data_IF_458285171314
#
_entry.id   IF_458285171314
#
_cell.length_a   1.000
_cell.length_b   1.000
_cell.length_c   1.000
_cell.angle_alpha   90.00
_cell.angle_beta   90.00
_cell.angle_gamma   90.00
#
_symmetry.space_group_name_H-M   'P 1'
#
loop_
_entity.id
_entity.type
_entity.pdbx_description
1 polymer ?
#
# COMPACT_ATOMS: atom_id res chain seq x y z
N UNK A 1 7.22 13.53 -18.69
CA UNK A 1 7.65 13.32 -16.83
C UNK A 1 9.31 12.62 -16.80
N UNK A 2 10.39 13.32 -16.97
CA UNK A 2 11.66 13.53 -16.58
C UNK A 2 11.93 12.92 -15.38
N UNK A 3 11.89 11.01 -15.63
CA UNK A 3 12.28 10.13 -14.35
C UNK A 3 14.10 10.51 -14.54
N UNK A 4 14.41 11.32 -12.96
CA UNK A 4 15.78 11.00 -13.18
C UNK A 4 16.53 9.98 -13.31
N UNK A 5 17.34 9.97 -14.18
CA UNK A 5 18.33 8.72 -14.64
C UNK A 5 19.81 8.97 -14.15
N UNK A 6 20.24 8.10 -13.26
CA UNK A 6 21.67 7.85 -13.09
C UNK A 6 22.43 7.56 -13.87
N UNK A 7 23.53 8.14 -13.84
CA UNK A 7 24.81 8.21 -14.92
C UNK A 7 25.35 7.00 -14.56
N UNK A 8 25.42 6.13 -13.72
CA UNK A 8 25.68 5.09 -12.87
C UNK A 8 24.79 3.92 -12.58
N UNK A 9 25.68 2.54 -12.64
CA UNK A 9 24.90 1.51 -12.80
C UNK A 9 25.63 0.42 -12.09
N UNK A 10 25.15 -0.57 -11.61
CA UNK A 10 26.17 -1.92 -10.88
C UNK A 10 25.46 -2.77 -11.39
N UNK A 11 25.68 -3.91 -11.39
CA UNK A 11 25.36 -4.98 -12.48
C UNK A 11 24.94 -6.12 -10.81
N UNK A 12 23.54 -5.76 -9.83
CA UNK A 12 23.63 -6.85 -8.79
C UNK A 12 23.15 -8.09 -9.44
N UNK A 13 23.80 -9.11 -8.52
CA UNK A 13 22.87 -10.68 -8.90
C UNK A 13 21.48 -10.89 -8.35
N UNK A 14 20.71 -11.60 -9.22
CA UNK A 14 19.22 -12.17 -8.91
C UNK A 14 19.25 -13.08 -8.16
N UNK A 15 20.22 -13.53 -7.98
CA UNK A 15 19.57 -15.08 -6.97
C UNK A 15 21.02 -14.92 -5.83
N UNK A 16 20.52 -15.48 -4.89
CA UNK A 16 21.47 -15.99 -3.73
C UNK A 16 21.98 -14.08 -3.31
N UNK A 17 21.14 -13.51 -2.82
CA UNK A 17 21.16 -12.33 -2.30
C UNK A 17 21.23 -12.82 -0.67
N UNK A 18 22.30 -12.64 0.38
CA UNK A 18 22.34 -12.52 0.98
C UNK A 18 22.57 -10.84 1.98
N UNK A 19 20.92 -10.62 2.48
CA UNK A 19 20.87 -9.49 3.09
C UNK A 19 21.13 -9.32 4.61
N UNK A 20 21.91 -8.94 5.63
CA UNK A 20 22.11 -8.81 6.96
C UNK A 20 22.03 -7.18 7.36
N UNK A 21 20.58 -7.41 8.36
CA UNK A 21 20.17 -6.24 8.31
C UNK A 21 20.61 -5.95 10.20
N UNK A 22 21.20 -4.77 10.34
CA UNK A 22 21.07 -4.03 11.59
C UNK A 22 22.17 -4.58 12.63
N UNK A 23 23.30 -3.80 13.63
CA UNK A 23 23.27 -4.56 14.40
C UNK A 23 22.51 -4.37 15.52
N UNK A 24 22.21 -3.13 15.72
CA UNK A 24 21.41 -2.78 16.66
C UNK A 24 20.24 -1.87 16.06
N UNK A 25 19.19 -2.32 15.92
CA UNK A 25 17.86 -1.74 15.42
C UNK A 25 16.95 -1.23 16.80
N UNK A 26 16.20 -0.25 16.34
CA UNK A 26 15.48 -0.07 17.49
C UNK A 26 14.08 -0.06 17.73
N UNK A 27 14.22 -1.20 17.16
CA UNK A 27 12.73 -2.21 17.08
C UNK A 27 12.96 -3.66 17.15
N UNK A 28 11.97 -3.92 17.31
CA UNK A 28 11.84 -5.82 18.25
C UNK A 28 11.77 -6.38 17.03
N UNK A 29 13.55 -7.09 16.49
CA UNK A 29 13.83 -8.08 15.34
C UNK A 29 12.56 -9.19 15.17
N UNK A 30 11.72 -9.72 16.72
CA UNK A 30 10.99 -10.76 16.81
C UNK A 30 9.35 -10.56 16.10
N UNK A 31 9.62 -9.16 16.09
CA UNK A 31 7.99 -8.56 15.67
C UNK A 31 8.29 -8.34 14.44
N UNK A 32 6.76 -9.27 13.51
CA UNK A 32 7.03 -9.15 11.74
C UNK A 32 6.69 -7.78 11.52
N UNK A 33 7.59 -8.10 10.31
CA UNK A 33 7.77 -6.15 9.33
C UNK A 33 6.44 -6.26 8.22
N UNK A 34 5.43 -7.02 8.59
CA UNK A 34 4.69 -7.21 7.70
C UNK A 34 3.67 -6.00 6.54
N UNK A 35 3.76 -5.14 6.96
CA UNK A 35 3.37 -3.88 6.35
C UNK A 35 3.83 -3.87 4.78
N UNK A 36 4.73 -3.53 4.68
CA UNK A 36 5.16 -3.69 3.26
C UNK A 36 4.92 -4.96 2.58
N UNK A 37 5.06 -6.29 3.16
CA UNK A 37 4.44 -7.59 2.58
C UNK A 37 3.11 -7.59 2.08
N UNK A 38 1.91 -5.86 3.06
CA UNK A 38 0.60 -5.97 2.67
C UNK A 38 0.26 -5.23 1.30
N UNK A 39 1.33 -4.00 1.13
CA UNK A 39 1.71 -3.49 -0.17
C UNK A 39 1.92 -4.22 -1.12
N UNK A 40 3.01 -5.19 -1.00
CA UNK A 40 3.33 -5.81 -2.18
C UNK A 40 2.33 -7.45 -2.56
N UNK A 41 1.58 -7.87 -1.72
CA UNK A 41 0.42 -8.38 -1.61
C UNK A 41 -0.66 -7.70 -2.30
N UNK A 42 -1.30 -6.70 -2.51
CA UNK A 42 -2.08 -5.98 -2.70
C UNK A 42 -1.75 -6.00 -4.30
N UNK A 43 -0.48 -5.84 -4.68
CA UNK A 43 -0.03 -5.29 -5.95
C UNK A 43 -0.02 -6.38 -6.77
N UNK A 44 0.86 -7.68 -6.11
CA UNK A 44 0.55 -8.76 -6.72
C UNK A 44 -0.23 -9.87 -6.63
N UNK A 45 -1.57 -9.36 -6.35
CA UNK A 45 -3.05 -9.69 -6.48
C UNK A 45 -3.28 -8.96 -7.55
N UNK A 46 -2.87 -8.16 -8.22
CA UNK A 46 -3.57 -7.00 -9.40
C UNK A 46 -4.38 -6.41 -8.64
N UNK A 47 -4.43 -5.60 -7.50
CA UNK A 47 -4.76 -4.53 -6.75
C UNK A 47 -4.11 -3.39 -7.01
N UNK A 48 -4.58 -2.12 -7.07
CA UNK A 48 -4.20 -1.07 -6.58
C UNK A 48 -4.00 -0.50 -5.48
N UNK A 49 -2.58 -0.43 -4.50
CA UNK A 49 -2.45 0.21 -2.97
C UNK A 49 -2.60 1.13 -3.03
N UNK A 50 -3.10 1.95 -2.07
CA UNK A 50 -3.33 3.30 -1.71
C UNK A 50 -2.95 3.50 -0.11
N UNK A 51 -2.05 4.10 0.77
CA UNK A 51 -2.02 4.19 2.34
C UNK A 51 -2.58 5.62 2.76
N UNK A 52 -2.87 5.44 3.95
CA UNK A 52 -3.43 6.70 4.48
C UNK A 52 -2.75 7.28 5.88
N UNK A 53 -2.89 7.69 6.43
CA UNK A 53 -2.11 8.61 7.59
C UNK A 53 -3.33 7.70 8.89
N UNK A 54 -3.01 7.13 9.93
CA UNK A 54 -3.43 6.68 10.78
C UNK A 54 -4.56 7.68 11.96
N UNK A 55 -3.94 8.63 11.82
CA UNK A 55 -4.44 9.90 12.92
C UNK A 55 -5.97 10.53 11.88
N UNK A 56 -5.89 10.18 10.42
CA UNK A 56 -6.79 10.75 10.21
C UNK A 56 -8.15 10.63 10.53
N UNK A 57 -8.75 11.65 10.99
CA UNK A 57 -10.10 11.52 11.06
C UNK A 57 -11.24 11.22 9.73
N UNK A 58 -12.19 10.48 9.88
CA UNK A 58 -13.34 9.98 9.78
C UNK A 58 -13.44 11.00 8.27
N UNK A 59 -13.65 11.98 8.48
CA UNK A 59 -14.31 12.86 7.03
C UNK A 59 -12.85 12.71 6.10
N UNK A 60 -11.80 12.75 6.68
CA UNK A 60 -10.19 12.55 5.25
C UNK A 60 -10.38 11.64 4.44
N UNK A 61 -10.58 10.66 5.83
CA UNK A 61 -10.73 8.74 5.21
C UNK A 61 -11.83 8.78 4.40
N UNK A 62 -13.11 9.48 4.42
CA UNK A 62 -14.36 9.50 3.67
C UNK A 62 -13.50 9.91 2.31
N UNK A 63 -12.94 11.26 2.29
CA UNK A 63 -12.37 11.57 1.15
C UNK A 63 -11.45 10.79 0.28
N UNK A 64 -10.22 10.28 0.89
CA UNK A 64 -9.43 9.56 1.12
C UNK A 64 -10.40 8.05 -0.12
N UNK A 65 -11.25 7.46 0.23
CA UNK A 65 -12.39 6.38 -0.16
C UNK A 65 -12.49 6.80 -1.27
N UNK A 66 -13.14 7.81 -1.59
CA UNK A 66 -13.91 8.30 -3.04
C UNK A 66 -13.17 9.00 -3.72
N UNK A 67 -12.14 9.17 -3.63
CA UNK A 67 -11.11 9.82 -4.52
C UNK A 67 -10.02 8.48 -5.07
N UNK A 68 -9.38 8.12 -3.97
CA UNK A 68 -8.94 6.61 -4.54
C UNK A 68 -9.77 5.63 -5.51
N UNK A 69 -10.97 5.73 -5.59
CA UNK A 69 -12.14 4.51 -5.17
C UNK A 69 -11.87 3.12 -4.90
N UNK A 70 -11.15 3.33 -3.52
CA UNK A 70 -11.36 1.80 -2.70
C UNK A 70 -12.25 1.26 -2.62
N UNK A 71 -12.53 0.24 -3.07
CA UNK A 71 -13.69 -0.88 -2.87
C UNK A 71 -13.19 -2.34 -1.52
N UNK A 72 -12.41 -2.27 -1.14
CA UNK A 72 -11.69 -3.34 -0.10
C UNK A 72 -10.94 -2.13 0.31
N UNK A 73 -11.01 -2.38 2.55
CA UNK A 73 -10.27 -1.93 3.51
C UNK A 73 -9.65 -2.87 4.20
N UNK A 74 -8.38 -2.42 4.56
CA UNK A 74 -7.65 -3.28 5.60
C UNK A 74 -7.19 -2.24 6.52
N UNK A 75 -7.56 -2.42 7.79
CA UNK A 75 -7.54 -1.46 9.07
C UNK A 75 -6.56 -2.56 10.21
N UNK A 76 -6.38 -1.87 11.06
CA UNK A 76 -5.07 -2.00 12.36
C UNK A 76 -6.48 -2.17 13.28
N UNK A 77 -6.74 -2.76 14.13
CA UNK A 77 -8.10 -2.80 14.82
C UNK A 77 -8.39 -1.76 15.72
N UNK A 78 -7.08 -1.31 16.47
CA UNK A 78 -7.03 0.31 16.85
C UNK A 78 -7.62 1.63 16.38
N UNK A 79 -7.36 1.40 15.40
CA UNK A 79 -7.54 2.97 14.26
C UNK A 79 -8.81 2.25 13.44
N UNK A 80 -9.85 0.98 13.61
CA UNK A 80 -10.71 0.79 12.67
C UNK A 80 -12.17 1.68 12.80
N UNK A 81 -12.82 2.29 14.10
CA UNK A 81 -13.65 2.95 14.08
C UNK A 81 -13.96 4.21 13.24
N UNK A 82 -12.66 5.31 12.83
CA UNK A 82 -12.96 6.17 11.94
C UNK A 82 -12.82 5.83 10.68
N UNK A 83 -12.34 4.30 10.53
CA UNK A 83 -12.16 3.48 8.60
C UNK A 83 -13.87 3.13 8.59
N UNK A 84 -14.13 2.97 9.58
CA UNK A 84 -15.94 1.93 9.44
C UNK A 84 -16.78 3.57 9.41
N UNK A 85 -16.44 4.40 9.68
CA UNK A 85 -17.53 5.81 9.51
C UNK A 85 -17.35 6.27 7.81
N UNK A 86 -15.95 5.94 7.75
CA UNK A 86 -15.55 6.59 6.15
C UNK A 86 -16.14 5.35 5.59
N UNK A 87 -16.34 4.43 5.55
CA UNK A 87 -16.63 2.85 4.67
C UNK A 87 -18.14 3.21 4.98
N UNK A 88 -18.61 3.40 5.84
CA UNK A 88 -20.23 3.59 6.27
C UNK A 88 -20.38 4.67 4.73
N UNK A 89 -20.31 5.64 4.94
CA UNK A 89 -20.26 7.16 4.37
C UNK A 89 -20.11 6.99 2.25
N UNK A 90 -19.13 5.61 2.17
CA UNK A 90 -19.43 5.98 0.90
C UNK A 90 -19.51 3.97 0.78
N UNK A 91 -20.53 3.48 1.30
CA UNK A 91 -21.00 2.30 0.89
C UNK A 91 -20.79 1.16 0.75
N UNK A 92 -19.24 1.32 1.91
CA UNK A 92 -18.45 0.15 1.51
C UNK A 92 -19.07 -0.98 2.88
N UNK A 93 -18.93 -2.00 1.89
CA UNK A 93 -19.58 -2.97 2.57
C UNK A 93 -18.67 -3.69 3.56
N UNK A 94 -19.36 -4.05 5.20
CA UNK A 94 -18.07 -4.82 6.18
C UNK A 94 -17.36 -5.67 5.74
N UNK A 95 -18.25 -6.60 5.03
CA UNK A 95 -17.47 -7.47 4.11
C UNK A 95 -16.04 -7.86 3.36
N UNK A 96 -15.80 -6.19 3.12
CA UNK A 96 -14.94 -5.85 2.68
C UNK A 96 -13.81 -5.23 3.62
N UNK A 97 -14.14 -5.07 4.58
CA UNK A 97 -13.35 -4.61 5.84
C UNK A 97 -12.43 -5.53 6.27
N UNK A 98 -11.49 -5.70 6.13
CA UNK A 98 -10.74 -6.87 6.75
C UNK A 98 -9.61 -6.14 7.48
N UNK A 99 -9.12 -6.79 9.00
CA UNK A 99 -8.46 -6.37 10.52
C UNK A 99 -6.78 -7.39 9.83
N UNK A 100 -6.10 -5.97 9.87
CA UNK A 100 -4.54 -6.54 9.71
C UNK A 100 -4.08 -6.54 11.18
N UNK A 101 -4.22 -7.80 11.64
CA UNK A 101 -3.51 -8.29 12.73
C UNK A 101 -2.11 -9.34 12.78
N UNK A 102 -1.51 -8.39 12.43
CA UNK A 102 0.08 -8.81 11.92
C UNK A 102 0.44 -9.51 13.66
N UNK A 103 0.21 -9.26 14.96
CA UNK A 103 0.60 -9.54 16.08
C UNK A 103 -0.59 -10.68 17.09
N UNK A 104 -1.48 -10.49 16.13
CA UNK A 104 -2.81 -11.67 16.78
C UNK A 104 -3.05 -10.43 18.16
N UNK A 105 -3.42 -9.28 17.48
CA UNK A 105 -4.61 -8.61 18.19
C UNK A 105 -5.88 -9.07 18.27
N UNK A 106 -7.05 -8.85 19.07
CA UNK A 106 -8.48 -9.38 19.29
C UNK A 106 -9.25 -8.40 17.55
N UNK A 107 -9.87 -9.56 17.26
CA UNK A 107 -10.77 -9.26 15.98
C UNK A 107 -11.74 -8.49 16.11
N UNK A 108 -12.80 -7.14 16.21
CA UNK A 108 -13.61 -7.01 16.84
C UNK A 108 -15.12 -7.49 16.02
N UNK A 109 -16.04 -8.07 16.40
CA UNK A 109 -16.90 -8.36 15.59
C UNK A 109 -17.52 -7.77 14.76
N UNK A 110 -18.04 -8.91 13.82
CA UNK A 110 -18.55 -8.93 12.60
C UNK A 110 -17.35 -8.44 11.02
N UNK A 111 -16.21 -8.51 12.11
CA UNK A 111 -15.21 -8.64 10.68
C UNK A 111 -14.28 -9.71 10.96
N UNK A 112 -13.57 -9.84 9.68
CA UNK A 112 -12.50 -11.00 9.31
C UNK A 112 -10.88 -10.60 9.63
N UNK A 113 -10.11 -11.65 10.16
CA UNK A 113 -8.67 -11.15 10.23
C UNK A 113 -8.17 -11.30 9.16
N UNK A 114 -7.10 -10.32 8.32
CA UNK A 114 -6.43 -10.34 7.10
C UNK A 114 -5.53 -12.03 7.00
N UNK A 115 -5.41 -12.80 7.94
CA UNK A 115 -4.74 -13.93 7.99
C UNK A 115 -5.87 -15.14 7.10
N UNK A 116 -7.12 -15.03 7.64
CA UNK A 116 -8.07 -15.83 6.62
C UNK A 116 -7.86 -15.76 4.93
N UNK A 117 -6.90 -14.61 4.42
CA UNK A 117 -6.70 -14.85 3.02
C UNK A 117 -5.43 -16.06 2.80
N UNK A 118 -4.76 -16.13 3.88
CA UNK A 118 -3.73 -17.74 4.01
C UNK A 118 -4.02 -19.05 3.65
N UNK A 119 -5.93 -18.84 3.96
CA UNK A 119 -6.37 -20.45 4.40
C UNK A 119 -6.98 -20.38 2.86
N UNK A 120 -6.66 -19.36 1.59
CA UNK A 120 -7.40 -19.82 0.09
C UNK A 120 -6.71 -20.42 -0.87
N UNK A 121 -5.13 -20.99 -0.64
CA UNK A 121 -4.42 -21.83 -1.47
C UNK A 121 -3.68 -20.77 -2.04
N UNK A 122 -2.43 -20.76 -2.83
CA UNK A 122 -1.54 -20.26 -3.57
C UNK A 122 -1.57 -20.00 -5.12
N UNK A 123 -1.44 -19.33 -5.79
CA UNK A 123 -1.59 -18.66 -6.97
C UNK A 123 0.05 -17.36 -7.81
N UNK A 124 0.76 -18.74 -8.64
CA UNK A 124 1.71 -17.96 -8.92
C UNK A 124 1.25 -16.17 -9.66
N UNK A 125 2.28 -15.33 -9.28
CA UNK A 125 1.88 -14.17 -9.32
C UNK A 125 1.93 -13.81 -11.26
N UNK A 126 0.49 -13.06 -11.17
CA UNK A 126 0.71 -12.53 -13.00
C UNK A 126 2.09 -11.27 -13.11
N UNK A 127 3.15 -12.73 -14.12
CA UNK A 127 3.96 -12.42 -14.41
C UNK A 127 4.26 -11.65 -15.86
N UNK A 128 4.59 -10.49 -16.28
CA UNK A 128 4.62 -10.02 -17.32
C UNK A 128 6.60 -9.45 -17.81
N UNK A 129 6.73 -9.03 -19.03
CA UNK A 129 8.05 -8.92 -19.05
C UNK A 129 8.23 -7.92 -20.46
N UNK A 130 6.76 -7.15 -20.38
CA UNK A 130 6.84 -6.01 -21.70
C UNK A 130 7.00 -4.69 -20.95
N UNK A 131 7.78 -3.90 -21.40
CA UNK A 131 7.48 -2.44 -21.11
C UNK A 131 6.28 -1.56 -20.92
N UNK A 132 5.60 -1.78 -21.52
CA UNK A 132 4.18 -1.00 -22.10
C UNK A 132 3.17 -1.48 -20.85
N UNK A 133 3.13 -2.53 -20.38
CA UNK A 133 2.60 -3.69 -19.41
C UNK A 133 3.12 -2.63 -18.15
N UNK A 134 4.47 -2.64 -17.74
CA UNK A 134 4.92 -2.17 -16.35
C UNK A 134 4.60 -0.66 -16.63
N UNK A 135 4.74 0.51 -17.54
CA UNK A 135 3.85 1.65 -18.00
C UNK A 135 2.54 2.04 -17.62
N UNK A 136 1.87 1.14 -17.92
CA UNK A 136 0.26 1.49 -17.85
C UNK A 136 -0.03 0.53 -16.87
N UNK A 137 0.22 -0.86 -16.43
CA UNK A 137 -0.75 -1.48 -15.07
C UNK A 137 -0.26 -0.25 -13.93
N UNK A 138 -1.49 0.25 -13.26
CA UNK A 138 -1.62 0.96 -11.78
C UNK A 138 -1.11 0.00 -11.00
N UNK A 139 -0.07 0.26 -10.15
CA UNK A 139 0.40 -0.40 -8.61
C UNK A 139 -0.18 0.88 -7.52
N UNK A 140 -0.25 1.95 -7.98
CA UNK A 140 -0.57 2.72 -6.11
C UNK A 140 -1.12 3.90 -6.88
N UNK A 141 -1.79 4.02 -5.61
CA UNK A 141 -2.83 6.03 -5.78
C UNK A 141 -1.73 6.59 -4.52
N UNK A 142 -1.12 6.60 -4.88
CA UNK A 142 -0.79 7.73 -3.33
C UNK A 142 -1.40 9.79 -3.31
N UNK A 143 -2.19 9.67 -2.06
CA UNK A 143 -2.44 10.73 -2.28
C UNK A 143 -1.63 11.94 -1.41
N UNK A 144 -1.37 13.05 -2.02
CA UNK A 144 -1.00 13.94 -1.35
C UNK A 144 -1.48 15.42 -0.89
N UNK A 145 -1.82 15.97 0.24
CA UNK A 145 -2.30 17.21 0.66
C UNK A 145 -1.29 18.06 -0.11
N UNK A 146 -1.60 18.92 -1.50
CA UNK A 146 -0.80 19.78 -1.71
C UNK A 146 -1.00 20.63 -1.02
N UNK A 147 0.07 21.90 -1.38
CA UNK A 147 0.41 23.00 -0.39
C UNK A 147 -0.19 24.35 -1.05
N UNK A 148 -1.01 24.12 -1.71
CA UNK A 148 -2.21 25.18 -2.06
C UNK A 148 -1.97 26.06 -1.00
N UNK A 149 -1.99 27.87 -1.12
CA UNK A 149 -1.49 28.45 0.17
C UNK A 149 -3.41 28.91 0.05
N UNK A 150 -4.20 28.17 0.19
CA UNK A 150 -5.33 28.68 0.48
C UNK A 150 -5.75 28.36 1.82
N UNK A 151 -6.77 29.28 2.58
CA UNK A 151 -6.92 29.38 3.76
C UNK A 151 -6.63 28.08 4.86
N UNK A 152 -6.61 27.93 6.04
CA UNK A 152 -6.49 27.07 6.68
C UNK A 152 -8.06 26.64 6.83
N UNK A 153 -8.37 24.97 6.34
CA UNK A 153 -9.30 24.87 6.73
C UNK A 153 -9.90 23.76 5.64
N UNK A 154 -9.43 23.99 4.57
CA UNK A 154 -9.54 22.55 3.42
C UNK A 154 -8.38 21.92 2.38
N UNK A 155 -7.66 20.92 3.28
CA UNK A 155 -7.08 20.00 2.78
C UNK A 155 -7.50 19.24 1.29
N UNK A 156 -7.09 19.70 0.48
CA UNK A 156 -7.33 19.14 -0.96
C UNK A 156 -6.64 17.88 -1.25
N UNK A 157 -6.77 16.55 -1.16
CA UNK A 157 -5.82 15.51 -1.64
C UNK A 157 -5.62 15.77 -2.80
N UNK A 158 -4.39 15.55 -3.62
CA UNK A 158 -4.19 14.90 -4.90
C UNK A 158 -3.72 13.59 -5.03
N UNK A 159 -4.15 12.65 -5.64
CA UNK A 159 -3.85 11.59 -6.01
C UNK A 159 -2.95 11.40 -7.07
N UNK A 160 -1.72 11.01 -7.18
CA UNK A 160 -0.64 10.37 -7.57
C UNK A 160 -0.62 8.92 -8.23
N UNK A 161 -1.04 8.45 -9.75
CA UNK A 161 -1.09 7.08 -10.08
C UNK A 161 0.07 6.68 -10.52
N UNK A 162 0.42 5.83 -9.60
CA UNK A 162 1.89 5.64 -9.73
C UNK A 162 1.65 4.17 -10.33
N UNK A 163 2.19 3.38 -11.54
CA UNK A 163 2.43 2.20 -12.61
C UNK A 163 3.46 1.41 -11.85
N UNK A 164 3.13 -0.14 -12.68
CA UNK A 164 4.56 -1.41 -11.66
C UNK A 164 6.09 -0.28 -12.04
N UNK A 165 5.84 0.21 -13.66
CA UNK A 165 7.25 0.82 -13.79
C UNK A 165 7.78 1.60 -12.60
N UNK A 166 6.97 2.67 -12.02
CA UNK A 166 7.71 3.95 -11.19
C UNK A 166 7.70 2.90 -9.62
N UNK A 167 6.93 2.14 -9.25
CA UNK A 167 7.64 1.22 -7.81
C UNK A 167 8.84 0.84 -8.02
N UNK A 168 8.93 -0.24 -9.41
CA UNK A 168 10.57 -0.75 -9.57
C UNK A 168 11.11 0.22 -10.57
N UNK A 169 11.25 1.17 -10.97
CA UNK A 169 11.79 1.98 -10.65
C UNK A 169 12.58 2.86 -8.85
N UNK A 170 11.61 2.96 -8.20
CA UNK A 170 12.09 3.31 -6.69
C UNK A 170 12.64 1.69 -6.33
N UNK A 171 12.54 0.64 -6.37
CA UNK A 171 12.69 -0.58 -6.20
C UNK A 171 14.46 -1.26 -7.10
N UNK A 172 13.74 -1.29 -7.81
CA UNK A 172 14.91 -1.52 -8.90
C UNK A 172 16.18 -0.42 -9.93
N UNK A 173 17.17 0.08 -9.75
CA UNK A 173 18.00 0.49 -10.23
C UNK A 173 18.08 0.37 -11.71
N UNK A 174 17.73 -1.26 -12.27
CA UNK A 174 17.82 -1.21 -13.67
C UNK A 174 17.09 -0.88 -14.87
N UNK A 175 15.92 -0.16 -14.42
CA UNK A 175 14.69 0.47 -15.20
C UNK A 175 15.34 2.06 -15.65
N UNK A 176 16.50 1.94 -15.13
CA UNK A 176 17.41 3.49 -16.00
C UNK A 176 18.12 3.36 -17.07
N UNK A 177 17.80 2.57 -17.85
CA UNK A 177 18.48 2.31 -19.03
C UNK A 177 17.71 3.44 -20.40
#
# INVERSE_FOLDING_TARGET
MMVFKAETHINIPTKDILSYIFDKPAYDQNKPILYCLLVLAIIGASGVYTGTNPAYPTAELSHHIKTSKSKFLISEPEILESLQGAATENNILCENIWIFDPLGQHIPAGHKSWRELLNFGEQDWVRFNDAQTAKTKPAARLLSSGTSGLPKGLRSLRAALLNLSAIVSIIDWRSWK
#
